data_IF_120519681474
#
_entry.id   IF_120519681474
#
_cell.length_a   1.000
_cell.length_b   1.000
_cell.length_c   1.000
_cell.angle_alpha   90.00
_cell.angle_beta   90.00
_cell.angle_gamma   90.00
#
_symmetry.space_group_name_H-M   'P 1'
#
loop_
_entity.id
_entity.type
_entity.pdbx_description
1 polymer ?
#
# COMPACT_ATOMS: atom_id res chain seq x y z
N UNK A 1 -22.87 -13.56 1.67
CA UNK A 1 -22.50 -13.49 1.65
C UNK A 1 -21.66 -12.63 2.09
N UNK A 2 -22.06 -13.01 2.39
CA UNK A 2 -20.96 -12.47 2.46
C UNK A 2 -20.53 -12.44 2.42
N UNK A 3 -19.44 -11.84 1.85
CA UNK A 3 -19.14 -11.58 2.00
C UNK A 3 -18.24 -11.01 2.81
N UNK A 4 -18.18 -10.53 3.35
CA UNK A 4 -18.16 -9.57 3.92
C UNK A 4 -17.44 -10.00 5.14
N UNK A 5 -16.87 -10.85 5.22
CA UNK A 5 -16.41 -11.68 6.29
C UNK A 5 -14.78 -10.67 6.42
N UNK A 6 -14.31 -10.05 5.76
CA UNK A 6 -13.31 -8.99 5.57
C UNK A 6 -13.07 -8.09 6.83
N UNK A 7 -12.05 -8.57 7.72
CA UNK A 7 -12.07 -7.72 8.86
C UNK A 7 -11.74 -6.14 8.49
N UNK A 8 -12.50 -5.32 9.56
CA UNK A 8 -12.38 -4.30 8.78
C UNK A 8 -10.64 -3.38 9.53
N UNK A 9 -10.27 -2.49 8.01
CA UNK A 9 -9.26 -1.43 8.36
C UNK A 9 -8.79 -1.11 9.89
N UNK A 10 -7.23 -1.74 10.16
CA UNK A 10 -6.78 -1.36 11.16
C UNK A 10 -5.37 -0.24 10.86
N UNK A 11 -5.62 1.24 11.26
CA UNK A 11 -5.34 2.52 11.26
C UNK A 11 -4.15 2.07 12.66
N UNK A 12 -2.98 1.97 12.86
CA UNK A 12 -2.17 2.29 13.69
C UNK A 12 -2.27 3.56 14.63
N UNK A 13 -2.32 3.45 15.70
CA UNK A 13 -1.89 5.34 16.17
C UNK A 13 -1.21 6.49 15.74
N UNK A 14 0.12 5.73 15.51
CA UNK A 14 1.31 6.29 14.60
C UNK A 14 1.58 6.06 13.05
N UNK A 15 -0.06 5.62 12.74
CA UNK A 15 0.07 5.43 11.20
C UNK A 15 -0.88 6.83 10.53
N UNK A 16 -0.60 7.02 9.32
CA UNK A 16 -1.14 7.94 8.89
C UNK A 16 -1.94 7.79 7.56
N UNK A 17 -2.69 8.28 7.30
CA UNK A 17 -3.99 8.26 6.60
C UNK A 17 -4.91 8.95 5.95
N UNK A 18 -4.75 9.96 4.72
CA UNK A 18 -5.30 10.94 4.70
C UNK A 18 -5.42 10.84 2.66
N UNK A 19 -6.51 11.72 2.58
CA UNK A 19 -7.47 11.77 1.12
C UNK A 19 -6.96 10.19 0.42
N UNK A 20 -6.99 8.88 1.15
CA UNK A 20 -6.96 7.93 0.27
C UNK A 20 -8.18 7.20 0.47
N UNK A 21 -8.58 6.14 -0.29
CA UNK A 21 -9.80 5.21 -0.54
C UNK A 21 -8.56 3.88 0.17
N UNK A 22 -9.53 3.30 0.93
CA UNK A 22 -8.44 1.90 1.09
C UNK A 22 -10.00 1.21 1.59
N UNK A 23 -9.55 -0.08 0.98
CA UNK A 23 -10.55 -1.23 0.96
C UNK A 23 -10.47 -1.99 2.57
N UNK A 24 -11.68 -3.05 2.70
CA UNK A 24 -11.66 -3.60 4.13
C UNK A 24 -10.15 -4.59 4.03
N UNK A 25 -9.85 -5.09 5.38
CA UNK A 25 -8.63 -5.82 5.61
C UNK A 25 -7.22 -5.04 5.89
N UNK A 26 -7.21 -4.09 5.22
CA UNK A 26 -5.98 -3.02 5.57
C UNK A 26 -5.46 -3.21 6.77
N UNK A 27 -4.07 -3.37 6.82
CA UNK A 27 -3.05 -2.73 7.85
C UNK A 27 -2.14 -1.93 7.85
N UNK A 28 -2.66 -0.03 8.17
CA UNK A 28 -1.54 0.73 8.13
C UNK A 28 -1.25 1.35 9.06
N UNK A 29 0.21 1.03 9.35
CA UNK A 29 1.26 1.18 10.36
C UNK A 29 1.79 2.61 10.04
N UNK A 30 2.18 2.83 8.45
CA UNK A 30 2.98 4.05 7.95
C UNK A 30 2.05 5.15 7.92
N UNK A 31 2.63 6.18 6.90
CA UNK A 31 2.20 7.06 5.89
C UNK A 31 1.43 6.47 4.89
N UNK A 32 0.26 6.95 4.36
CA UNK A 32 -0.52 6.72 3.30
C UNK A 32 -1.47 8.07 2.96
N UNK A 33 -0.54 8.99 1.84
CA UNK A 33 -1.04 9.82 1.18
C UNK A 33 -1.84 9.54 -0.45
N UNK A 34 -3.25 10.21 -0.39
CA UNK A 34 -3.33 10.27 -2.03
C UNK A 34 -3.35 9.00 -2.42
N UNK A 35 -3.52 7.97 -1.67
CA UNK A 35 -3.46 5.97 -2.68
C UNK A 35 -4.95 5.85 -2.46
N UNK A 36 -4.90 4.53 -3.51
CA UNK A 36 -6.10 3.99 -3.68
C UNK A 36 -5.64 2.53 -2.90
N UNK A 37 -6.07 1.97 -1.98
CA UNK A 37 -5.43 0.61 -1.52
C UNK A 37 -6.23 -0.87 -1.38
N UNK A 38 -6.62 -1.65 -2.36
CA UNK A 38 -7.23 -2.48 -2.09
C UNK A 38 -7.27 -3.36 -0.97
N UNK A 39 -7.87 -4.32 -0.78
CA UNK A 39 -8.37 -5.41 0.16
C UNK A 39 -6.57 -5.91 0.68
N UNK A 40 -6.92 -6.48 1.38
CA UNK A 40 -5.91 -6.90 2.30
C UNK A 40 -4.49 -6.38 1.96
N UNK A 41 -4.36 -4.74 1.84
CA UNK A 41 -2.74 -4.16 1.93
C UNK A 41 -2.13 -3.59 3.05
N UNK A 42 -0.69 -4.13 3.39
CA UNK A 42 -0.30 -3.67 4.46
C UNK A 42 0.60 -2.79 4.29
N UNK A 43 0.65 -1.92 5.20
CA UNK A 43 1.79 -0.73 5.08
C UNK A 43 2.35 -0.48 6.55
N UNK A 44 4.06 -1.11 6.80
CA UNK A 44 4.55 -1.09 7.77
C UNK A 44 4.89 -0.15 8.24
N UNK A 45 5.34 -0.10 9.68
CA UNK A 45 6.28 1.06 9.98
C UNK A 45 6.90 1.79 9.58
N UNK A 46 6.88 3.54 9.70
CA UNK A 46 8.27 4.07 8.85
C UNK A 46 7.87 3.93 7.12
N UNK A 47 7.31 2.78 6.58
CA UNK A 47 7.32 3.18 5.17
C UNK A 47 6.17 4.68 4.68
N UNK A 48 6.17 5.29 3.53
CA UNK A 48 5.93 6.12 3.32
C UNK A 48 5.02 6.16 1.86
N UNK A 49 3.89 6.11 1.73
CA UNK A 49 2.97 5.78 0.45
C UNK A 49 2.51 7.12 -0.11
N UNK A 50 2.91 7.23 -1.16
CA UNK A 50 1.99 8.62 -1.89
C UNK A 50 1.85 8.52 -3.60
N UNK A 51 0.66 8.94 -3.61
CA UNK A 51 -0.01 8.84 -4.73
C UNK A 51 -0.09 7.79 -5.77
N UNK A 52 -0.11 6.17 -4.68
CA UNK A 52 0.49 5.00 -5.32
C UNK A 52 -1.49 4.35 -5.45
N UNK A 53 -0.96 3.39 -5.76
CA UNK A 53 -2.11 2.13 -6.13
C UNK A 53 -1.82 0.87 -6.03
N UNK A 54 -2.69 0.49 -5.00
CA UNK A 54 -1.98 -0.99 -4.39
C UNK A 54 -3.21 -1.91 -4.70
N UNK A 55 -2.67 -2.65 -5.16
CA UNK A 55 -3.96 -4.08 -5.25
C UNK A 55 -3.67 -5.24 -4.23
N UNK A 56 -4.95 -6.10 -4.21
CA UNK A 56 -5.10 -6.78 -3.33
C UNK A 56 -3.70 -7.55 -2.81
N UNK A 57 -3.66 -7.37 -1.57
CA UNK A 57 -2.75 -8.69 -0.46
C UNK A 57 -1.22 -8.04 -1.06
N UNK A 58 -1.15 -6.72 -1.85
CA UNK A 58 0.23 -5.91 -1.16
C UNK A 58 0.82 -5.75 -0.14
N UNK A 59 2.09 -5.80 0.03
CA UNK A 59 2.70 -5.56 1.63
C UNK A 59 3.80 -5.03 1.27
N UNK A 60 4.02 -3.26 1.43
CA UNK A 60 5.13 -2.50 1.72
C UNK A 60 6.04 -2.51 3.53
N UNK A 61 7.10 -3.31 3.27
CA UNK A 61 7.61 -3.53 4.60
C UNK A 61 8.02 -2.16 5.22
N UNK A 62 8.47 -2.17 6.18
CA UNK A 62 9.06 -0.96 7.02
C UNK A 62 10.13 -0.21 6.25
N UNK A 63 9.81 1.27 6.43
CA UNK A 63 11.11 2.46 6.04
C UNK A 63 11.14 2.07 4.48
N UNK A 64 10.18 1.04 3.87
CA UNK A 64 10.40 1.69 2.19
C UNK A 64 9.40 2.86 2.01
N UNK A 65 9.71 3.62 0.77
CA UNK A 65 9.00 4.64 0.15
C UNK A 65 8.41 4.73 -1.27
N UNK A 66 7.43 4.99 -1.50
CA UNK A 66 6.86 4.08 -2.48
C UNK A 66 6.12 5.94 -3.33
N UNK A 67 6.21 6.21 -4.47
CA UNK A 67 5.48 7.32 -4.84
C UNK A 67 5.23 7.04 -5.94
N UNK A 68 4.02 7.73 -6.88
CA UNK A 68 4.01 7.20 -7.86
C UNK A 68 4.09 5.81 -8.24
N UNK A 69 3.56 4.79 -7.72
CA UNK A 69 3.87 3.28 -8.07
C UNK A 69 2.36 2.77 -8.27
N UNK A 70 2.48 1.48 -8.79
CA UNK A 70 0.75 1.05 -9.23
C UNK A 70 1.66 -0.71 -8.51
N UNK A 71 1.19 -0.97 -7.79
CA UNK A 71 2.03 -2.72 -7.54
C UNK A 71 0.55 -3.71 -7.74
N UNK A 72 0.65 -4.81 -8.60
CA UNK A 72 -0.07 -5.18 -8.82
C UNK A 72 -0.37 -6.39 -7.87
N UNK A 73 -1.47 -7.20 -7.66
CA UNK A 73 -1.48 -8.05 -6.76
C UNK A 73 -0.80 -8.83 -6.16
N UNK A 74 -0.17 -8.98 -5.06
CA UNK A 74 0.12 -10.22 -4.23
C UNK A 74 2.19 -9.48 -4.36
N UNK A 75 2.01 -8.08 -4.58
CA UNK A 75 3.73 -7.71 -4.68
C UNK A 75 3.97 -7.30 -3.49
N UNK A 76 5.22 -7.69 -3.20
CA UNK A 76 5.92 -7.37 -1.57
C UNK A 76 7.10 -6.45 -1.92
N UNK A 77 6.91 -4.86 -1.58
CA UNK A 77 8.31 -3.96 -1.25
C UNK A 77 8.98 -3.96 -0.14
N UNK A 78 10.31 -4.73 -0.59
CA UNK A 78 11.14 -5.11 0.37
C UNK A 78 11.37 -3.83 1.24
N UNK A 79 11.90 -4.39 2.83
CA UNK A 79 12.23 -3.10 3.81
C UNK A 79 13.12 -2.21 3.33
N UNK A 80 12.66 -1.07 3.81
CA UNK A 80 14.02 0.00 3.13
C UNK A 80 13.85 0.30 1.62
N UNK A 81 13.06 -0.35 1.04
CA UNK A 81 13.59 0.00 -0.69
C UNK A 81 12.38 1.32 -1.00
N UNK A 82 13.04 1.92 -2.18
CA UNK A 82 12.44 3.34 -2.57
C UNK A 82 12.36 3.51 -4.12
N UNK A 83 10.88 3.45 -4.31
CA UNK A 83 10.49 3.12 -5.75
C UNK A 83 9.88 4.19 -6.26
N UNK A 84 10.39 5.34 -7.30
CA UNK A 84 9.79 6.89 -7.06
C UNK A 84 9.46 7.07 -8.66
N UNK A 85 8.11 7.09 -9.01
CA UNK A 85 7.74 7.55 -10.75
C UNK A 85 7.53 9.28 -10.56
N UNK A 86 6.93 8.89 -11.90
CA UNK A 86 6.22 9.94 -11.97
C UNK A 86 4.72 10.03 -12.13
N UNK A 87 3.66 11.13 -12.40
CA UNK A 87 2.77 10.95 -11.99
C UNK A 87 2.54 10.69 -13.86
N UNK A 88 2.79 11.37 -14.42
CA UNK A 88 2.46 10.88 -16.30
C UNK A 88 3.20 9.27 -16.55
N UNK A 89 4.32 9.13 -15.52
CA UNK A 89 4.71 7.84 -15.76
C UNK A 89 4.95 7.24 -14.54
N UNK A 90 4.05 6.29 -14.08
CA UNK A 90 3.97 5.73 -12.83
C UNK A 90 5.34 3.71 -12.84
N UNK A 91 6.15 3.95 -11.84
CA UNK A 91 6.28 2.58 -11.73
C UNK A 91 5.46 1.61 -11.45
N UNK A 92 5.11 0.34 -12.78
CA UNK A 92 4.40 -0.31 -12.24
C UNK A 92 5.08 -1.59 -12.14
N UNK A 93 4.71 -2.57 -10.87
CA UNK A 93 5.01 -3.70 -10.28
C UNK A 93 4.18 -4.79 -10.77
N UNK A 94 5.06 -5.61 -11.23
CA UNK A 94 4.02 -6.95 -11.81
C UNK A 94 3.26 -7.69 -10.20
N UNK A 95 2.33 -8.41 -10.83
CA UNK A 95 1.57 -9.47 -9.88
C UNK A 95 3.15 -10.25 -9.11
N UNK A 96 2.94 -10.67 -8.33
CA UNK A 96 3.66 -11.89 -6.93
C UNK A 96 4.96 -11.14 -7.19
N UNK A 97 5.91 -10.01 -7.98
CA UNK A 97 6.84 -9.63 -7.42
C UNK A 97 7.58 -8.79 -6.32
N UNK A 98 8.23 -9.53 -5.61
CA UNK A 98 9.01 -9.19 -4.30
C UNK A 98 10.03 -8.05 -5.03
N UNK A 99 10.31 -6.82 -4.70
CA UNK A 99 11.41 -5.83 -5.37
C UNK A 99 12.08 -5.11 -4.19
#
# INVERSE_FOLDING_TARGET
AKENDAPPTYLDPAGVCENSLIADGCDIQGSVKNCILFRGVRVEKGAQVENCVLFKGTVVKKDATLRCVIADKAVTIREGRTLIGDESYPVVVARNATV
#
